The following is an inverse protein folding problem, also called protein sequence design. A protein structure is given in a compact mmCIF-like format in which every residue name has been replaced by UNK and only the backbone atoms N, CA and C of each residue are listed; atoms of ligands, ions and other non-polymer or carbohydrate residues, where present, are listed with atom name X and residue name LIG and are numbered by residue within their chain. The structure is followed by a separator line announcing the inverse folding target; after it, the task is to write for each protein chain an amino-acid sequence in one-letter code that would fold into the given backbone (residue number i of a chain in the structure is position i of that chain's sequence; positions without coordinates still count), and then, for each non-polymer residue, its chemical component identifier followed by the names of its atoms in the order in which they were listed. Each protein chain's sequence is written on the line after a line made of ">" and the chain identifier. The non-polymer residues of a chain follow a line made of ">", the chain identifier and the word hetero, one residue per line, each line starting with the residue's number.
data_IF_185777007532
#
_entry.id   IF_185777007532
#
_cell.length_a   1.000
_cell.length_b   1.000
_cell.length_c   1.000
_cell.angle_alpha   90.00
_cell.angle_beta   90.00
_cell.angle_gamma   90.00
#
_symmetry.space_group_name_H-M   'P 1'
#
loop_
_entity.id
_entity.type
_entity.pdbx_description
1 polymer ?
#
# COMPACT_ATOMS: atom_id res chain seq x y z
N UNK A 1 -8.52 19.18 -13.67
CA UNK A 1 -7.41 19.96 -12.19
C UNK A 1 -7.51 20.08 -11.61
N UNK A 2 -7.72 19.06 -10.24
CA UNK A 2 -8.52 19.55 -8.90
C UNK A 2 -7.82 20.93 -8.73
N UNK A 3 -8.86 21.61 -7.86
CA UNK A 3 -8.55 23.07 -7.66
C UNK A 3 -7.79 24.28 -8.71
N UNK A 4 -8.45 24.03 -9.62
CA UNK A 4 -7.66 25.52 -10.56
C UNK A 4 -6.11 25.42 -11.12
N UNK A 5 -5.79 24.72 -10.04
CA UNK A 5 -4.30 24.57 -10.73
C UNK A 5 -3.50 24.07 -11.82
N UNK A 6 -2.59 24.99 -12.54
CA UNK A 6 -1.66 24.20 -13.58
C UNK A 6 -1.18 22.92 -13.32
N UNK A 7 -1.35 22.30 -15.02
CA UNK A 7 -0.55 20.73 -14.66
C UNK A 7 0.89 21.02 -14.55
N UNK A 8 0.95 19.81 -13.64
CA UNK A 8 2.17 19.94 -13.76
C UNK A 8 3.23 19.38 -14.89
N UNK A 9 3.91 20.66 -14.54
CA UNK A 9 5.61 20.42 -15.82
C UNK A 9 5.74 19.27 -16.05
N UNK A 10 6.53 19.18 -17.12
CA UNK A 10 7.33 17.37 -17.31
C UNK A 10 8.26 17.32 -16.41
N UNK A 11 8.95 15.99 -16.42
CA UNK A 11 9.29 15.80 -15.32
C UNK A 11 11.26 16.26 -15.60
N UNK A 12 11.71 17.40 -15.01
CA UNK A 12 13.22 17.35 -14.99
C UNK A 12 14.08 16.91 -14.31
N UNK A 13 13.33 15.86 -13.40
CA UNK A 13 14.28 14.92 -12.63
C UNK A 13 14.41 13.45 -13.39
N UNK A 14 15.47 13.12 -13.40
CA UNK A 14 15.43 11.33 -13.88
C UNK A 14 15.06 10.65 -12.40
N UNK A 15 14.38 9.83 -12.54
CA UNK A 15 14.15 8.95 -11.23
C UNK A 15 14.81 8.93 -10.60
N UNK A 16 15.10 8.75 -9.26
CA UNK A 16 16.25 8.62 -7.96
C UNK A 16 16.58 7.26 -8.49
N UNK A 17 17.75 6.91 -8.38
CA UNK A 17 18.72 5.41 -8.80
C UNK A 17 18.39 4.93 -7.15
N UNK A 18 18.11 4.12 -7.02
CA UNK A 18 18.60 3.55 -5.53
C UNK A 18 19.14 2.15 -5.52
N UNK A 19 20.67 2.08 -4.80
CA UNK A 19 21.82 1.10 -4.52
C UNK A 19 20.90 0.10 -4.25
N UNK A 20 20.57 -0.97 -4.86
CA UNK A 20 20.11 -2.49 -4.26
C UNK A 20 20.91 -3.22 -4.18
N UNK A 21 21.08 -4.22 -2.55
CA UNK A 21 21.78 -5.62 -3.34
C UNK A 21 21.52 -6.37 -3.97
N UNK A 22 22.23 -7.09 -4.60
CA UNK A 22 21.65 -8.16 -5.88
C UNK A 22 22.97 -9.44 -5.29
N UNK A 23 21.88 -10.18 -5.52
CA UNK A 23 22.89 -11.74 -5.36
C UNK A 23 23.69 -11.60 -6.97
N UNK A 24 24.71 -12.51 -7.07
CA UNK A 24 25.40 -12.79 -7.92
C UNK A 24 25.50 -14.20 -8.58
N UNK A 25 24.39 -15.12 -7.53
CA UNK A 25 24.26 -16.49 -8.01
C UNK A 25 22.84 -16.47 -9.24
N UNK A 26 21.77 -15.45 -8.25
CA UNK A 26 20.28 -15.64 -8.66
C UNK A 26 19.61 -13.81 -8.58
N UNK A 27 20.19 -13.14 -10.21
CA UNK A 27 19.87 -12.10 -10.16
C UNK A 27 17.82 -11.59 -9.73
N UNK A 28 17.44 -12.96 -9.49
CA UNK A 28 15.83 -12.36 -8.79
C UNK A 28 15.41 -12.38 -7.63
N UNK A 29 16.47 -13.20 -7.00
CA UNK A 29 16.15 -12.81 -5.40
C UNK A 29 16.65 -11.87 -4.45
N UNK A 30 15.24 -11.36 -3.75
CA UNK A 30 15.61 -9.87 -3.07
C UNK A 30 16.47 -10.37 -1.70
N UNK A 31 17.17 -9.30 -1.45
CA UNK A 31 17.49 -9.10 -0.30
C UNK A 31 17.17 -8.41 0.80
N UNK A 32 16.62 -9.94 1.53
CA UNK A 32 15.75 -9.11 2.94
C UNK A 32 16.64 -9.59 4.25
N UNK A 33 16.15 -8.20 5.10
CA UNK A 33 16.58 -8.25 6.53
C UNK A 33 14.95 -7.97 7.54
N UNK A 34 14.44 -8.92 8.12
CA UNK A 34 13.20 -9.10 9.08
C UNK A 34 13.49 -9.59 10.46
N UNK A 35 13.11 -9.04 11.57
CA UNK A 35 13.42 -9.50 12.53
C UNK A 35 12.97 -10.90 12.99
N UNK A 36 13.83 -11.51 13.82
CA UNK A 36 13.55 -12.97 13.76
C UNK A 36 13.86 -14.32 12.84
N UNK A 37 14.62 -13.47 11.87
CA UNK A 37 14.46 -14.09 10.30
C UNK A 37 15.89 -14.24 9.92
N UNK A 38 16.30 -15.25 9.11
CA UNK A 38 17.36 -15.32 8.69
C UNK A 38 17.65 -14.27 7.69
N UNK A 39 18.69 -13.04 7.49
CA UNK A 39 19.62 -12.22 6.53
C UNK A 39 19.96 -12.41 5.32
N UNK A 40 19.32 -12.19 4.00
CA UNK A 40 19.68 -13.11 3.25
C UNK A 40 19.29 -12.79 1.66
N UNK A 41 19.21 -13.44 0.71
CA UNK A 41 18.54 -13.17 -0.96
C UNK A 41 17.36 -14.41 -0.64
N UNK A 42 16.11 -14.18 -0.91
CA UNK A 42 14.91 -14.96 -0.81
C UNK A 42 13.45 -14.30 -1.66
N UNK A 43 12.99 -15.23 -1.62
CA UNK A 43 11.51 -15.08 -2.43
C UNK A 43 10.58 -14.77 -1.18
N UNK A 44 9.56 -14.25 -1.75
CA UNK A 44 7.85 -14.16 -1.22
C UNK A 44 6.90 -14.89 -2.05
N UNK A 45 6.09 -15.16 -1.06
CA UNK A 45 5.01 -15.96 -1.82
C UNK A 45 3.87 -15.70 -1.30
N UNK A 46 3.11 -15.04 -1.97
CA UNK A 46 1.77 -14.46 -2.01
C UNK A 46 0.51 -15.26 -2.50
N UNK A 47 0.34 -15.93 -1.13
CA UNK A 47 -0.85 -17.12 -1.88
C UNK A 47 -2.27 -16.44 -1.48
N UNK A 48 -3.45 -16.85 -2.62
CA UNK A 48 -4.87 -16.38 -1.93
C UNK A 48 -5.75 -18.06 -1.93
N UNK A 49 -6.20 -18.21 -0.63
CA UNK A 49 -6.84 -19.00 -0.40
C UNK A 49 -8.19 -19.20 -0.10
N UNK A 50 -9.38 -19.75 -0.51
CA UNK A 50 -10.60 -19.86 -0.28
C UNK A 50 -10.80 -19.64 1.02
N UNK A 51 -11.84 -19.45 1.85
CA UNK A 51 -12.07 -19.19 3.42
C UNK A 51 -12.73 -20.14 4.19
N UNK A 52 -13.74 -21.06 2.98
CA UNK A 52 -14.37 -22.19 3.15
C UNK A 52 -13.95 -23.52 3.28
N UNK A 53 -13.44 -23.90 2.00
CA UNK A 53 -12.35 -25.10 1.75
C UNK A 53 -11.56 -25.00 2.30
N UNK A 54 -10.31 -23.72 2.31
CA UNK A 54 -8.88 -24.33 2.60
C UNK A 54 -8.50 -24.06 1.03
N UNK A 55 -8.82 -23.73 -0.19
CA UNK A 55 -8.29 -24.36 -1.27
C UNK A 55 -7.05 -23.10 -1.77
N UNK A 56 -6.29 -23.42 -2.29
CA UNK A 56 -5.50 -22.44 -2.67
C UNK A 56 -5.83 -22.38 -3.95
N UNK A 57 -6.38 -20.79 -4.36
CA UNK A 57 -6.87 -20.40 -5.68
C UNK A 57 -5.99 -19.47 -6.84
N UNK A 58 -4.84 -18.76 -5.49
CA UNK A 58 -3.26 -18.32 -6.34
C UNK A 58 -1.99 -17.65 -5.39
N UNK A 59 -0.87 -18.34 -6.34
CA UNK A 59 0.11 -18.56 -5.57
C UNK A 59 0.83 -17.34 -7.14
N UNK A 60 1.53 -16.71 -5.82
CA UNK A 60 2.14 -15.56 -6.52
C UNK A 60 3.85 -15.04 -6.32
N UNK A 61 4.80 -15.43 -6.94
CA UNK A 61 5.97 -15.16 -6.29
C UNK A 61 6.78 -14.39 -6.03
N UNK A 62 7.33 -13.47 -5.47
CA UNK A 62 8.23 -12.05 -5.97
C UNK A 62 9.70 -11.79 -5.36
N UNK A 63 10.36 -11.28 -5.41
CA UNK A 63 11.62 -10.84 -4.87
C UNK A 63 11.56 -10.43 -3.43
N UNK A 64 12.60 -11.44 -2.18
CA UNK A 64 12.08 -10.62 -1.19
C UNK A 64 12.16 -9.56 -0.62
N UNK A 65 12.30 -8.29 -1.56
CA UNK A 65 12.96 -7.36 -0.97
C UNK A 65 11.65 -6.02 -1.66
N UNK A 66 10.34 -7.25 -2.14
CA UNK A 66 9.20 -6.24 -2.62
C UNK A 66 7.85 -6.62 -1.15
N UNK A 67 7.41 -5.25 -0.77
CA UNK A 67 6.52 -5.36 0.09
C UNK A 67 5.62 -5.96 -0.31
N UNK A 68 4.47 -6.42 0.45
CA UNK A 68 3.26 -7.85 0.56
C UNK A 68 1.98 -6.90 0.09
N UNK A 69 1.81 -5.42 0.31
CA UNK A 69 0.64 -5.26 -0.13
C UNK A 69 1.27 -4.33 -1.33
N UNK A 70 2.25 -4.78 -2.21
CA UNK A 70 2.16 -4.01 -3.47
C UNK A 70 1.65 -5.06 -4.71
N UNK A 71 1.98 -6.31 -4.24
CA UNK A 71 1.37 -7.11 -5.72
C UNK A 71 -0.21 -7.42 -5.31
N UNK A 72 -0.82 -7.29 -3.85
CA UNK A 72 -1.96 -7.59 -3.29
C UNK A 72 -3.51 -7.22 -4.06
N UNK A 73 -3.09 -6.31 -4.50
CA UNK A 73 -4.68 -5.18 -5.62
C UNK A 73 -4.83 -6.34 -6.83
N UNK A 74 -3.18 -6.66 -7.28
CA UNK A 74 -3.63 -6.94 -8.92
C UNK A 74 -4.23 -8.56 -8.31
N UNK A 75 -3.76 -9.23 -7.23
CA UNK A 75 -3.96 -10.49 -6.65
C UNK A 75 -5.62 -10.57 -6.51
N UNK A 76 -6.18 -9.61 -5.94
CA UNK A 76 -7.18 -9.73 -5.76
C UNK A 76 -8.12 -9.72 -7.14
N UNK A 77 -7.60 -8.67 -8.06
CA UNK A 77 -8.20 -8.18 -9.25
C UNK A 77 -8.48 -9.72 -10.26
N UNK A 78 -6.96 -10.90 -10.32
CA UNK A 78 -6.85 -11.94 -10.92
C UNK A 78 -7.72 -13.25 -10.13
N UNK A 79 -8.29 -13.31 -8.96
CA UNK A 79 -9.60 -13.78 -8.47
C UNK A 79 -10.78 -13.37 -9.27
N UNK A 80 -11.48 -12.49 -9.50
CA UNK A 80 -12.39 -11.83 -10.59
C UNK A 80 -12.21 -12.18 -11.63
N UNK A 81 -10.95 -12.05 -12.20
CA UNK A 81 -10.99 -12.03 -14.13
C UNK A 81 -10.75 -13.77 -14.09
N UNK A 82 -9.90 -14.62 -13.14
CA UNK A 82 -9.78 -15.75 -13.57
C UNK A 82 -10.85 -16.75 -13.42
N UNK A 83 -11.52 -16.10 -12.35
CA UNK A 83 -12.68 -17.36 -11.94
C UNK A 83 -14.03 -16.47 -11.71
N UNK A 84 -14.12 -15.28 -12.13
CA UNK A 84 -15.65 -15.09 -12.05
C UNK A 84 -15.90 -14.62 -10.62
N UNK A 85 -15.12 -14.54 -9.26
CA UNK A 85 -15.82 -15.12 -7.89
C UNK A 85 -16.45 -13.88 -7.64
N UNK A 86 -17.56 -13.21 -6.82
CA UNK A 86 -18.05 -12.82 -6.04
C UNK A 86 -17.25 -12.78 -5.06
N UNK A 87 -16.76 -11.21 -4.62
CA UNK A 87 -15.61 -11.25 -3.93
C UNK A 87 -15.88 -10.56 -2.79
N UNK A 88 -16.51 -11.21 -1.35
CA UNK A 88 -17.37 -9.79 -0.62
C UNK A 88 -16.63 -9.47 0.81
N UNK A 89 -15.44 -10.73 1.24
CA UNK A 89 -14.71 -10.48 2.13
C UNK A 89 -13.45 -10.63 1.61
N UNK A 90 -12.70 -10.00 2.84
CA UNK A 90 -10.98 -10.45 2.19
C UNK A 90 -10.71 -10.90 3.88
N UNK A 91 -9.51 -11.42 4.27
CA UNK A 91 -8.82 -11.61 5.30
C UNK A 91 -7.49 -11.18 5.30
N UNK A 92 -6.96 -10.31 5.55
CA UNK A 92 -5.03 -10.02 5.25
C UNK A 92 -4.30 -9.95 6.23
N UNK A 93 -3.41 -9.67 6.35
CA UNK A 93 -2.31 -9.64 7.52
C UNK A 93 -2.13 -8.32 7.92
N UNK A 94 -1.52 -7.53 8.73
CA UNK A 94 -1.08 -6.20 9.44
C UNK A 94 -0.25 -5.31 8.24
N UNK A 95 0.69 -6.50 7.57
CA UNK A 95 1.40 -5.59 6.49
C UNK A 95 0.51 -5.66 5.45
N UNK A 96 -0.37 -6.16 4.79
CA UNK A 96 -1.18 -5.32 3.68
C UNK A 96 -1.97 -4.31 4.35
N UNK A 97 -2.16 -3.94 5.79
CA UNK A 97 -2.42 -2.43 6.23
C UNK A 97 -2.35 -1.08 5.71
N UNK A 98 -2.19 -0.77 4.63
CA UNK A 98 -1.77 0.40 3.90
C UNK A 98 -3.18 0.85 3.10
N UNK A 99 -3.06 2.42 3.48
CA UNK A 99 -4.01 3.60 2.77
C UNK A 99 -4.41 2.79 1.35
N UNK A 100 -3.29 2.56 0.86
CA UNK A 100 -3.63 2.03 -0.92
C UNK A 100 -4.53 1.24 -1.08
N UNK A 101 -4.55 0.27 -0.25
CA UNK A 101 -5.02 -1.49 -0.02
C UNK A 101 -6.72 -0.82 0.40
N UNK A 102 -6.49 -0.17 1.56
CA UNK A 102 -7.92 -0.21 1.98
C UNK A 102 -8.10 0.63 1.29
N UNK A 103 -8.51 1.49 0.64
CA UNK A 103 -8.72 2.34 -0.70
C UNK A 103 -9.51 1.77 -1.51
N UNK A 104 -8.39 0.53 -2.05
CA UNK A 104 -9.01 -0.01 -3.08
C UNK A 104 -9.72 -1.49 -2.80
N UNK A 105 -9.83 -1.30 -1.64
CA UNK A 105 -10.84 -2.27 -1.33
C UNK A 105 -12.24 -2.00 -0.89
N UNK A 106 -12.27 -1.01 -0.06
CA UNK A 106 -13.48 0.05 -0.09
C UNK A 106 -14.12 0.13 -1.57
N UNK A 107 -13.50 1.03 -2.38
CA UNK A 107 -13.80 0.99 -3.95
C UNK A 107 -14.50 0.04 -4.55
N UNK A 108 -14.34 -1.04 -4.05
CA UNK A 108 -14.62 -2.33 -4.94
C UNK A 108 -15.91 -2.61 -3.65
N UNK A 109 -16.51 -2.40 -2.95
CA UNK A 109 -17.56 -2.48 -1.80
C UNK A 109 -17.47 -4.20 -1.30
N UNK A 110 -16.02 -4.15 -0.88
CA UNK A 110 -15.35 -5.47 -0.31
C UNK A 110 -15.09 -5.19 0.84
N UNK A 111 -15.85 -6.03 2.18
CA UNK A 111 -15.31 -5.99 3.51
C UNK A 111 -14.05 -6.92 4.03
N UNK A 112 -13.02 -5.29 4.04
CA UNK A 112 -11.69 -6.40 4.64
C UNK A 112 -11.41 -6.41 6.12
N UNK A 113 -11.27 -7.02 6.69
CA UNK A 113 -10.63 -7.75 7.51
C UNK A 113 -9.19 -7.76 7.89
N UNK A 114 -8.48 -6.71 8.32
CA UNK A 114 -7.00 -6.51 8.54
C UNK A 114 -6.39 -6.46 9.49
N UNK A 115 -5.36 -7.01 10.02
CA UNK A 115 -4.24 -7.20 11.47
C UNK A 115 -3.93 -5.73 11.01
N UNK A 116 -4.55 -5.16 12.82
CA UNK A 116 -4.13 -3.85 12.43
C UNK A 116 -2.36 -3.93 12.90
N UNK A 117 -2.41 -2.62 12.12
CA UNK A 117 -1.10 -1.96 12.33
C UNK A 117 -0.75 -0.68 13.05
N UNK A 118 0.13 -0.57 13.83
CA UNK A 118 -0.17 0.90 14.50
C UNK A 118 0.69 1.79 13.59
N UNK A 119 -0.28 3.04 13.11
CA UNK A 119 0.44 4.12 12.58
C UNK A 119 2.14 4.10 13.17
N UNK A 120 2.40 4.31 11.95
CA UNK A 120 3.94 5.59 12.54
C UNK A 120 4.02 6.24 12.46
N UNK A 121 5.07 7.54 13.50
CA UNK A 121 4.79 9.09 13.43
C UNK A 121 6.13 9.22 13.59
N UNK A 122 6.42 10.60 13.01
CA UNK A 122 7.53 11.10 13.31
C UNK A 122 7.60 12.17 14.77
N UNK A 123 8.72 12.26 15.29
CA UNK A 123 8.59 12.69 16.89
C UNK A 123 8.39 13.87 16.54
N UNK A 124 7.92 14.85 17.52
CA UNK A 124 6.82 16.39 17.33
C UNK A 124 6.31 16.56 16.57
N UNK A 125 5.73 15.83 15.94
CA UNK A 125 4.12 15.99 15.40
C UNK A 125 3.45 15.40 15.31
N UNK A 126 1.94 16.08 15.46
CA UNK A 126 0.74 15.14 15.62
C UNK A 126 0.58 13.67 14.78
N UNK A 127 0.07 13.02 15.36
CA UNK A 127 -0.51 11.58 15.41
C UNK A 127 -1.95 11.98 14.25
N UNK A 128 -1.90 11.52 12.84
CA UNK A 128 -2.88 11.42 12.18
C UNK A 128 -4.15 11.20 12.87
N UNK A 129 -4.39 10.45 13.33
CA UNK A 129 -5.62 10.36 14.18
C UNK A 129 -6.22 11.51 14.96
N UNK A 130 -5.55 12.56 14.83
CA UNK A 130 -5.19 13.41 15.68
C UNK A 130 -6.50 14.84 15.34
N UNK A 131 -5.96 14.26 13.68
CA UNK A 131 -6.71 15.39 12.62
C UNK A 131 -7.83 15.23 12.58
N UNK A 132 -9.10 16.15 12.60
CA UNK A 132 -10.43 15.80 11.80
C UNK A 132 -10.62 16.31 10.42
N UNK A 133 -11.17 15.51 9.75
CA UNK A 133 -11.21 15.61 8.23
C UNK A 133 -12.46 16.00 8.44
N UNK A 134 -12.71 17.28 7.35
CA UNK A 134 -13.93 17.56 7.10
C UNK A 134 -14.42 17.87 5.33
N UNK A 135 -15.32 16.44 5.16
CA UNK A 135 -15.77 16.01 3.69
C UNK A 135 -16.09 17.02 3.07
N UNK A 136 -17.03 17.72 3.55
CA UNK A 136 -17.83 19.09 2.79
C UNK A 136 -16.41 20.10 2.12
N UNK A 137 -15.04 20.15 3.09
CA UNK A 137 -14.62 21.33 2.58
C UNK A 137 -13.57 20.44 2.17
N UNK A 138 -13.40 18.91 2.47
CA UNK A 138 -11.85 18.08 1.74
C UNK A 138 -10.95 19.03 2.37
N UNK A 139 -10.81 19.28 3.71
CA UNK A 139 -9.77 20.06 4.06
C UNK A 139 -9.55 18.84 5.79
N UNK A 140 -8.40 19.10 6.47
CA UNK A 140 -8.50 19.14 7.90
C UNK A 140 -7.35 20.04 8.80
N UNK A 141 -8.17 19.47 9.68
CA UNK A 141 -8.02 20.92 10.71
C UNK A 141 -7.03 19.92 11.66
N UNK A 142 -5.99 20.70 12.51
CA UNK A 142 -4.95 19.98 13.30
C UNK A 142 -6.19 20.50 14.79
N UNK A 143 -5.26 19.34 15.59
CA UNK A 143 -5.75 19.61 17.44
C UNK A 143 -5.58 20.75 17.51
N UNK A 144 -4.71 21.62 17.43
CA UNK A 144 -4.51 23.04 17.96
C UNK A 144 -5.66 24.17 16.80
N UNK A 145 -6.70 23.36 15.68
CA UNK A 145 -7.78 24.42 15.37
C UNK A 145 -6.96 24.76 13.58
N UNK A 146 -5.82 25.09 13.82
CA UNK A 146 -5.54 25.01 12.04
C UNK A 146 -6.08 24.31 11.02
N UNK A 147 -5.86 24.70 9.98
CA UNK A 147 -6.54 24.04 8.86
C UNK A 147 -4.83 23.81 8.09
N UNK A 148 -5.48 22.36 7.57
CA UNK A 148 -3.92 22.29 6.47
C UNK A 148 -4.56 22.75 5.34
N UNK A 149 -3.65 23.36 4.67
CA UNK A 149 -3.68 24.25 3.61
C UNK A 149 -3.45 23.46 2.29
N UNK A 150 -4.54 23.39 1.66
CA UNK A 150 -3.85 22.61 0.70
C UNK A 150 -2.78 23.78 -0.77
N UNK A 151 -1.69 23.12 -0.33
CA UNK A 151 -0.24 23.85 -1.45
C UNK A 151 -0.16 23.24 -2.93
N UNK A 152 -0.24 21.91 -3.24
CA UNK A 152 -0.19 21.19 -4.06
C UNK A 152 -0.41 19.70 -4.31
N UNK A 153 -0.86 18.98 -5.41
CA UNK A 153 -0.67 17.44 -5.44
C UNK A 153 0.46 16.85 -5.78
N UNK A 154 1.57 15.87 -5.10
CA UNK A 154 2.51 15.09 -5.79
C UNK A 154 2.60 14.57 -7.13
N UNK A 155 3.35 14.09 -7.83
CA UNK A 155 3.09 13.12 -8.79
C UNK A 155 2.78 11.86 -8.36
N UNK A 156 3.09 11.72 -7.34
CA UNK A 156 2.56 10.35 -6.60
C UNK A 156 1.22 10.58 -5.95
N UNK A 157 0.59 11.32 -5.92
CA UNK A 157 -0.95 11.89 -5.78
C UNK A 157 -0.72 12.39 -4.70
N UNK A 158 0.19 12.27 -3.60
CA UNK A 158 0.19 13.10 -2.64
C UNK A 158 -0.53 15.20 -2.07
N UNK A 159 -1.29 15.14 -1.61
CA UNK A 159 -1.93 16.71 -1.37
C UNK A 159 -0.55 17.12 -0.14
N UNK A 160 -0.32 17.89 -0.38
CA UNK A 160 0.67 18.82 0.27
C UNK A 160 -0.06 20.06 0.69
#
# INVERSE_FOLDING_TARGET
>A
LAHGKKPLAAPSKQPESREIKQSTTDPDAGYMVREGKPKGFFYLDHRTVDGRCNIITDVHVTAGNVHDSIPYVARLDRQKERFNFDIKYVGVDAGYYTAAVCHQIEKRNIYGVMGYRRPTHKKGYFYKREYIYDKEKDNYTCPQGEILIYKTTSREGYRH
#
